data_IF_709930088996
#
_entry.id   IF_709930088996
#
_cell.length_a   1.000
_cell.length_b   1.000
_cell.length_c   1.000
_cell.angle_alpha   90.00
_cell.angle_beta   90.00
_cell.angle_gamma   90.00
#
_symmetry.space_group_name_H-M   'P 1'
#
loop_
_entity.id
_entity.type
_entity.pdbx_description
1 polymer ?
#
# COMPACT_ATOMS: atom_id res chain seq x y z
N UNK A 1 4.36 0.87 -66.13
CA UNK A 1 4.69 1.58 -65.05
C UNK A 1 2.99 1.45 -63.72
N UNK A 2 2.64 0.37 -63.79
CA UNK A 2 1.45 0.00 -63.06
C UNK A 2 1.77 -0.58 -62.09
N UNK A 3 3.40 -1.46 -62.24
CA UNK A 3 3.33 -2.26 -60.77
C UNK A 3 4.34 -1.78 -59.87
N UNK A 4 4.73 -0.55 -59.52
CA UNK A 4 5.38 0.20 -59.30
C UNK A 4 4.21 1.01 -58.04
N UNK A 5 3.38 1.67 -58.16
CA UNK A 5 2.00 1.99 -57.55
C UNK A 5 1.11 1.25 -56.90
N UNK A 6 0.99 -0.48 -56.85
CA UNK A 6 0.54 -1.22 -56.37
C UNK A 6 1.66 -1.80 -55.21
N UNK A 7 2.78 -2.14 -55.61
CA UNK A 7 3.60 -2.38 -54.19
C UNK A 7 3.67 -1.02 -53.29
N UNK A 8 3.54 -0.14 -53.80
CA UNK A 8 3.90 1.10 -52.64
C UNK A 8 2.52 0.88 -51.77
N UNK A 9 1.23 0.55 -52.26
CA UNK A 9 0.10 0.98 -51.46
C UNK A 9 0.41 -0.27 -50.84
N UNK A 10 0.75 -1.43 -50.78
CA UNK A 10 0.81 -2.64 -50.51
C UNK A 10 1.16 -2.19 -48.86
N UNK A 11 2.80 -1.94 -49.19
CA UNK A 11 3.64 -1.41 -48.25
C UNK A 11 3.06 -0.77 -47.12
N UNK A 12 2.43 0.48 -47.84
CA UNK A 12 1.70 1.64 -46.81
C UNK A 12 1.10 0.79 -46.19
N UNK A 13 -0.23 0.06 -46.72
CA UNK A 13 -1.26 -0.71 -46.03
C UNK A 13 -0.75 -1.21 -44.32
N UNK A 14 0.59 -2.25 -45.22
CA UNK A 14 1.34 -3.04 -43.97
C UNK A 14 2.20 -2.20 -43.15
N UNK A 15 2.46 -1.30 -43.29
CA UNK A 15 3.14 -0.32 -42.07
C UNK A 15 1.86 0.12 -41.73
N UNK A 16 1.01 0.75 -41.82
CA UNK A 16 -0.52 1.21 -40.93
C UNK A 16 -0.75 -0.03 -40.08
N UNK A 17 -1.35 -1.25 -40.71
CA UNK A 17 -1.80 -2.36 -39.67
C UNK A 17 -0.72 -3.22 -38.93
N UNK A 18 1.11 -2.86 -39.12
CA UNK A 18 2.06 -2.82 -38.07
C UNK A 18 1.58 -1.58 -36.79
N UNK A 19 1.61 -1.27 -37.19
CA UNK A 19 1.67 0.36 -36.02
C UNK A 19 0.42 -0.15 -35.47
N UNK A 20 -0.69 -0.13 -36.25
CA UNK A 20 -2.10 -0.30 -35.47
C UNK A 20 -1.88 -1.26 -34.59
N UNK A 21 -1.39 -2.82 -34.76
CA UNK A 21 -0.79 -3.94 -33.60
C UNK A 21 -0.01 -3.17 -32.66
N UNK A 22 0.85 -2.77 -32.85
CA UNK A 22 1.81 -2.03 -31.98
C UNK A 22 1.06 -1.24 -30.86
N UNK A 23 0.31 -0.32 -31.74
CA UNK A 23 -0.26 0.32 -30.38
C UNK A 23 -1.38 -0.12 -29.83
N UNK A 24 -2.10 -0.92 -30.21
CA UNK A 24 -3.20 -2.19 -29.63
C UNK A 24 -2.28 -2.59 -28.80
N UNK A 25 -0.82 -3.39 -28.80
CA UNK A 25 -0.20 -3.89 -28.19
C UNK A 25 -0.01 -3.42 -26.59
N UNK A 26 0.65 -2.10 -26.83
CA UNK A 26 0.77 -1.30 -26.00
C UNK A 26 0.03 -0.72 -24.73
N UNK A 27 -1.01 -0.87 -24.95
CA UNK A 27 -2.79 -0.02 -24.56
C UNK A 27 -2.94 -1.41 -24.00
N UNK A 28 -2.92 -2.83 -24.23
CA UNK A 28 -3.18 -3.84 -23.50
C UNK A 28 -2.39 -4.34 -22.37
N UNK A 29 -1.10 -4.16 -23.13
CA UNK A 29 0.79 -4.21 -21.72
C UNK A 29 0.18 -3.10 -20.67
N UNK A 30 0.38 -2.01 -21.21
CA UNK A 30 0.12 -0.74 -20.04
C UNK A 30 -0.89 -0.74 -19.41
N UNK A 31 -2.51 -1.60 -19.86
CA UNK A 31 -3.76 -1.33 -18.74
C UNK A 31 -3.52 -3.01 -18.34
N UNK A 32 -2.90 -4.01 -18.44
CA UNK A 32 -2.58 -5.22 -17.76
C UNK A 32 -1.47 -4.52 -16.80
N UNK A 33 -0.75 -4.42 -16.66
CA UNK A 33 0.50 -3.74 -15.64
C UNK A 33 0.13 -2.56 -14.56
N UNK A 34 -0.89 -1.44 -15.29
CA UNK A 34 -1.82 -1.00 -14.17
C UNK A 34 -2.83 -1.92 -13.35
N UNK A 35 -3.80 -2.54 -13.91
CA UNK A 35 -4.42 -2.95 -13.50
C UNK A 35 -3.13 -4.54 -12.08
N UNK A 36 -2.33 -4.56 -12.23
CA UNK A 36 -0.89 -5.78 -11.69
C UNK A 36 -0.53 -4.85 -10.54
N UNK A 37 -0.07 -3.47 -10.98
CA UNK A 37 0.45 -2.90 -10.08
C UNK A 37 -0.43 -1.93 -9.01
N UNK A 38 -1.63 -1.42 -9.60
CA UNK A 38 -2.34 -0.26 -8.57
C UNK A 38 -3.79 -0.87 -8.47
N UNK A 39 -4.45 -2.25 -9.05
CA UNK A 39 -5.36 -2.40 -8.86
C UNK A 39 -5.78 -3.43 -7.66
N UNK A 40 -5.92 -3.13 -6.23
CA UNK A 40 -5.71 -4.42 -5.46
C UNK A 40 -6.43 -5.38 -5.53
N UNK A 41 -8.20 -4.77 -6.45
CA UNK A 41 -8.79 -5.64 -6.54
C UNK A 41 -8.81 -6.84 -7.87
N UNK A 42 -7.53 -6.64 -8.72
CA UNK A 42 -7.25 -7.21 -9.54
C UNK A 42 -7.35 -8.77 -9.11
N UNK A 43 -7.85 -9.87 -9.68
CA UNK A 43 -7.75 -11.61 -9.18
C UNK A 43 -6.25 -11.61 -8.89
N UNK A 44 -5.39 -11.58 -9.95
CA UNK A 44 -4.26 -11.68 -9.65
C UNK A 44 -3.22 -11.53 -8.64
N UNK A 45 -3.67 -10.12 -8.15
CA UNK A 45 -3.04 -9.32 -7.26
C UNK A 45 -3.51 -9.67 -5.72
N UNK A 46 -4.63 -9.94 -5.89
CA UNK A 46 -5.47 -10.79 -4.59
C UNK A 46 -4.81 -12.07 -4.56
N UNK A 47 -4.85 -12.88 -5.58
CA UNK A 47 -3.57 -14.51 -5.43
C UNK A 47 -2.26 -14.09 -4.77
N UNK A 48 -1.76 -12.84 -4.98
CA UNK A 48 -0.14 -12.97 -4.98
C UNK A 48 0.17 -12.55 -3.39
N UNK A 49 -1.05 -11.35 -2.75
CA UNK A 49 -0.88 -11.36 -1.49
C UNK A 49 -1.45 -12.35 -0.55
N UNK A 50 -2.70 -12.97 -0.95
CA UNK A 50 -3.13 -14.37 -0.36
C UNK A 50 -1.78 -15.47 -0.59
N UNK A 51 -0.88 -15.79 -1.89
CA UNK A 51 -0.01 -16.47 -1.48
C UNK A 51 1.15 -16.19 -0.52
N UNK A 52 1.37 -14.77 -0.51
CA UNK A 52 2.72 -14.23 0.29
C UNK A 52 2.45 -13.56 1.86
N UNK A 53 1.23 -14.30 1.47
CA UNK A 53 0.59 -14.29 3.36
C UNK A 53 0.49 -15.53 3.59
N UNK A 54 0.66 -17.04 3.02
CA UNK A 54 0.25 -18.32 2.96
C UNK A 54 2.09 -18.40 3.03
N UNK A 55 3.15 -18.16 2.52
CA UNK A 55 4.41 -18.57 2.58
C UNK A 55 4.74 -17.57 3.28
N UNK A 56 4.50 -16.54 4.53
CA UNK A 56 4.49 -15.96 5.94
C UNK A 56 3.84 -16.73 7.24
N UNK A 57 2.78 -17.49 6.66
CA UNK A 57 1.89 -18.58 7.80
C UNK A 57 2.72 -19.28 8.19
N UNK A 58 3.60 -19.69 6.90
CA UNK A 58 4.55 -20.87 7.14
C UNK A 58 6.29 -21.01 7.70
N UNK A 59 6.54 -19.38 7.85
CA UNK A 59 7.57 -19.38 8.49
C UNK A 59 6.73 -18.36 9.96
N UNK A 60 7.17 -19.21 10.79
CA UNK A 60 6.88 -18.88 12.43
C UNK A 60 7.52 -18.13 12.89
N UNK A 61 6.74 -16.68 13.21
CA UNK A 61 7.44 -15.36 13.51
C UNK A 61 8.04 -15.80 14.99
N UNK A 62 9.34 -15.20 14.82
CA UNK A 62 9.85 -15.61 15.87
C UNK A 62 9.98 -14.81 17.00
N UNK A 63 10.03 -15.47 18.28
CA UNK A 63 10.07 -14.89 19.56
C UNK A 63 9.21 -13.34 19.82
N UNK A 64 10.65 -12.38 19.16
CA UNK A 64 10.61 -11.18 19.30
C UNK A 64 9.54 -10.53 18.29
N UNK A 65 9.27 -10.90 17.17
CA UNK A 65 7.76 -11.09 16.11
C UNK A 65 6.63 -10.80 17.23
N UNK A 66 6.51 -11.89 17.48
CA UNK A 66 5.56 -12.41 18.11
C UNK A 66 4.90 -11.56 19.45
N UNK A 67 6.18 -11.50 20.35
CA UNK A 67 6.03 -10.41 21.38
C UNK A 67 5.75 -8.65 20.93
N UNK A 68 6.46 -8.31 19.90
CA UNK A 68 5.76 -7.02 19.02
C UNK A 68 4.70 -7.06 18.64
N UNK A 69 3.91 -7.82 17.92
CA UNK A 69 2.98 -7.82 17.43
C UNK A 69 1.69 -7.54 18.32
N UNK A 70 2.05 -8.86 19.92
CA UNK A 70 0.94 -8.52 20.84
C UNK A 70 1.00 -7.29 21.88
N UNK A 71 1.73 -6.55 22.03
CA UNK A 71 2.69 -5.29 22.55
C UNK A 71 1.39 -4.36 21.60
N UNK A 72 2.08 -4.16 19.87
CA UNK A 72 1.07 -3.49 18.89
C UNK A 72 -0.11 -3.81 19.04
N UNK A 73 -0.82 -4.79 19.69
CA UNK A 73 -2.20 -4.46 19.65
C UNK A 73 -2.82 -4.04 20.82
N UNK A 74 -2.16 -4.60 21.87
CA UNK A 74 -2.37 -4.18 23.08
C UNK A 74 -1.92 -2.74 23.58
N UNK A 75 -0.93 -1.89 23.27
CA UNK A 75 -0.75 -0.66 23.26
C UNK A 75 -1.11 0.58 21.88
N UNK A 76 -1.66 0.15 20.91
CA UNK A 76 -2.22 0.99 20.11
C UNK A 76 -3.18 1.70 20.36
N UNK A 77 -3.33 3.28 20.32
CA UNK A 77 -4.55 3.80 19.98
C UNK A 77 -4.91 4.52 19.05
N UNK A 78 -6.45 4.32 18.92
CA UNK A 78 -6.74 4.96 17.40
C UNK A 78 -6.55 6.84 17.31
N UNK A 79 -5.81 6.99 16.04
CA UNK A 79 -5.41 8.42 15.71
C UNK A 79 -6.15 8.58 14.52
N UNK A 80 -6.65 9.69 14.62
CA UNK A 80 -6.78 10.21 12.93
C UNK A 80 -6.55 11.90 12.46
N UNK A 81 -5.91 12.10 11.35
CA UNK A 81 -5.24 13.10 10.59
C UNK A 81 -6.33 13.61 9.43
N UNK A 82 -6.57 14.90 9.39
CA UNK A 82 -7.46 15.71 8.01
C UNK A 82 -6.71 15.78 7.21
N UNK A 83 -6.21 15.21 5.97
CA UNK A 83 -5.66 16.62 4.87
C UNK A 83 -6.12 17.47 3.97
N UNK A 84 -5.50 18.54 3.51
CA UNK A 84 -5.76 19.63 3.21
C UNK A 84 -6.96 19.55 2.28
N UNK A 85 -7.14 17.98 1.57
CA UNK A 85 -8.34 17.81 0.52
C UNK A 85 -9.43 16.99 1.04
N UNK A 86 -9.57 17.50 2.67
CA UNK A 86 -10.46 16.96 3.39
C UNK A 86 -10.28 14.88 3.42
N UNK A 87 -9.50 14.53 3.21
CA UNK A 87 -9.30 12.84 3.23
C UNK A 87 -9.29 12.20 4.82
N UNK A 88 -9.67 11.79 5.34
CA UNK A 88 -9.37 11.00 6.62
C UNK A 88 -8.19 9.67 6.53
N UNK A 89 -6.74 10.34 7.60
CA UNK A 89 -5.75 9.49 7.20
C UNK A 89 -5.71 8.45 8.80
N UNK A 90 -6.11 7.21 8.89
CA UNK A 90 -5.90 6.46 10.23
C UNK A 90 -4.85 6.32 10.55
N UNK A 91 -4.20 6.29 11.85
CA UNK A 91 -2.73 5.44 12.18
C UNK A 91 -3.32 5.30 13.52
N UNK A 92 -2.03 4.10 13.56
CA UNK A 92 -2.08 4.21 15.44
C UNK A 92 -1.22 4.85 15.92
N UNK A 93 -1.20 5.16 16.99
CA UNK A 93 -0.25 6.12 17.99
C UNK A 93 0.06 5.10 19.37
N UNK A 94 1.20 5.44 19.39
CA UNK A 94 1.92 4.98 20.79
C UNK A 94 2.47 5.81 21.62
N UNK A 95 1.64 6.30 22.78
CA UNK A 95 2.54 7.00 23.46
C UNK A 95 3.83 6.45 24.49
N UNK A 96 5.03 7.49 24.16
CA UNK A 96 6.31 6.96 25.01
C UNK A 96 6.05 7.09 26.07
N UNK A 97 5.90 8.91 26.81
CA UNK A 97 6.00 9.04 28.20
C UNK A 97 5.32 10.84 27.93
N UNK A 98 4.63 11.37 29.17
CA UNK A 98 4.25 12.69 28.97
C UNK A 98 5.40 13.42 28.33
N UNK A 99 6.92 13.32 28.74
CA UNK A 99 7.99 14.23 28.48
C UNK A 99 8.72 13.84 27.19
N UNK A 100 7.96 12.87 26.60
CA UNK A 100 8.61 12.61 24.86
C UNK A 100 8.31 13.43 24.21
N UNK A 101 9.61 14.10 23.61
CA UNK A 101 9.28 15.27 22.37
C UNK A 101 9.72 14.56 21.18
N UNK A 102 10.34 13.20 20.77
CA UNK A 102 10.93 12.67 19.61
C UNK A 102 9.62 11.61 19.41
N UNK A 103 9.35 11.48 17.94
CA UNK A 103 8.58 11.12 17.22
C UNK A 103 9.18 10.04 16.41
N UNK A 104 9.11 8.58 16.09
CA UNK A 104 9.06 8.02 15.19
C UNK A 104 8.03 7.90 14.09
N UNK A 105 8.16 7.54 12.36
CA UNK A 105 7.04 7.29 11.63
C UNK A 105 7.80 5.84 11.66
N UNK A 106 6.33 5.06 11.24
CA UNK A 106 7.02 3.50 10.88
C UNK A 106 5.72 3.21 9.38
N UNK A 107 6.22 3.17 8.54
CA UNK A 107 5.87 3.09 7.04
C UNK A 107 5.70 2.21 6.18
N UNK A 108 4.66 1.30 6.44
CA UNK A 108 4.39 -0.04 6.05
C UNK A 108 4.71 -0.26 4.11
N UNK A 109 4.88 -1.18 3.79
CA UNK A 109 4.78 -1.11 2.09
C UNK A 109 3.75 -1.15 1.59
N UNK A 110 3.36 -1.32 0.71
CA UNK A 110 2.02 -1.48 -0.44
C UNK A 110 1.14 -2.53 0.17
N UNK A 111 1.59 -3.56 0.32
CA UNK A 111 1.18 -5.16 0.85
C UNK A 111 0.85 -5.20 1.75
N UNK A 112 1.52 -4.46 2.58
CA UNK A 112 1.93 -4.48 4.21
C UNK A 112 0.52 -4.14 5.14
N UNK A 113 0.62 -4.22 6.80
CA UNK A 113 -0.32 -3.68 7.59
C UNK A 113 0.28 -3.16 7.99
N UNK A 114 -0.02 -2.08 8.80
CA UNK A 114 0.74 -1.55 10.25
C UNK A 114 1.42 -2.28 11.00
N UNK A 115 0.44 -3.61 11.67
CA UNK A 115 0.99 -4.37 12.37
C UNK A 115 2.44 -5.08 11.83
N UNK A 116 2.54 -5.10 10.47
CA UNK A 116 3.82 -5.37 10.19
C UNK A 116 5.07 -4.55 10.44
N UNK A 117 4.96 -3.27 10.88
CA UNK A 117 6.24 -3.24 11.48
C UNK A 117 5.98 -2.78 12.77
N UNK A 118 5.28 -4.06 13.75
CA UNK A 118 5.33 -3.82 15.18
C UNK A 118 6.35 -3.81 15.65
N UNK A 119 7.55 -4.64 15.13
CA UNK A 119 8.92 -4.92 15.87
C UNK A 119 9.52 -3.40 15.94
N UNK A 120 9.69 -3.21 14.73
CA UNK A 120 10.15 -1.71 14.40
C UNK A 120 9.77 -0.37 15.60
N UNK A 121 8.46 -0.44 15.54
CA UNK A 121 7.65 0.54 16.44
C UNK A 121 8.09 -0.03 17.99
N UNK A 122 7.82 -0.96 18.35
CA UNK A 122 7.95 -1.56 19.44
C UNK A 122 9.47 -0.83 19.86
N UNK A 123 10.42 -1.25 19.13
CA UNK A 123 11.89 -0.96 19.25
C UNK A 123 12.18 0.53 19.40
N UNK A 124 11.20 1.84 18.66
CA UNK A 124 11.70 3.18 18.63
C UNK A 124 10.35 3.39 20.11
N UNK A 125 9.79 2.77 20.57
CA UNK A 125 8.85 3.30 21.47
C UNK A 125 9.96 2.58 23.21
N UNK A 126 10.54 2.16 23.10
CA UNK A 126 11.37 1.05 24.46
C UNK A 126 12.46 2.18 24.10
N UNK A 127 12.73 3.52 22.85
CA UNK A 127 13.82 3.96 23.12
C UNK A 127 13.29 5.46 23.81
N UNK A 128 12.03 5.49 24.05
CA UNK A 128 11.29 7.06 24.86
C UNK A 128 10.37 8.05 23.56
N UNK A 129 10.04 7.28 21.79
CA UNK A 129 10.01 7.69 21.13
C UNK A 129 8.69 7.56 20.94
N UNK A 130 7.44 8.69 20.92
CA UNK A 130 6.38 8.40 20.37
C UNK A 130 6.21 7.83 18.94
N UNK A 131 5.33 6.69 18.66
CA UNK A 131 5.61 6.45 17.56
C UNK A 131 4.31 6.48 16.85
N UNK A 132 4.08 6.41 15.63
CA UNK A 132 3.08 6.73 14.36
C UNK A 132 3.02 5.91 13.67
N UNK A 133 2.28 4.84 13.41
CA UNK A 133 1.89 3.65 12.63
C UNK A 133 0.52 3.81 12.01
N UNK A 134 0.91 4.74 10.59
CA UNK A 134 -0.46 5.71 9.72
C UNK A 134 -0.74 3.77 9.09
N UNK A 135 -2.22 3.98 8.54
CA UNK A 135 -2.82 2.75 8.52
C UNK A 135 -3.02 3.25 6.33
N UNK A 136 -2.01 2.88 5.71
CA UNK A 136 -2.26 2.73 4.19
C UNK A 136 -3.49 3.04 3.42
N UNK A 137 -4.09 4.37 2.77
CA UNK A 137 -5.39 4.93 2.46
C UNK A 137 -5.74 3.83 1.37
N UNK A 138 -6.06 2.07 1.57
CA UNK A 138 -7.36 1.73 0.74
C UNK A 138 -8.56 2.16 0.93
N UNK A 139 -9.35 3.53 0.30
CA UNK A 139 -10.36 3.76 0.12
C UNK A 139 -11.54 2.79 0.70
N UNK A 140 -11.64 1.77 0.60
CA UNK A 140 -12.17 0.85 0.80
C UNK A 140 -11.94 0.12 2.25
N UNK A 141 -11.37 0.50 3.32
CA UNK A 141 -10.97 -0.04 4.19
C UNK A 141 -11.23 0.73 5.70
N UNK A 142 -11.41 2.02 5.43
CA UNK A 142 -11.68 3.00 5.98
C UNK A 142 -13.11 2.98 7.01
N UNK A 143 -13.99 3.08 5.87
CA UNK A 143 -15.30 1.84 6.37
C UNK A 143 -15.81 1.20 7.27
N UNK A 144 -14.85 -0.10 7.18
CA UNK A 144 -14.80 -0.74 7.86
C UNK A 144 -14.42 -0.94 9.69
N UNK A 145 -13.24 -0.06 9.73
CA UNK A 145 -12.57 0.14 10.92
C UNK A 145 -13.69 0.97 11.86
N UNK A 146 -14.24 0.93 12.45
CA UNK A 146 -15.36 1.41 13.04
C UNK A 146 -14.62 2.05 13.66
N UNK A 147 -14.47 3.69 13.78
CA UNK A 147 -14.30 4.55 14.23
C UNK A 147 -14.52 4.74 15.72
N UNK A 148 -13.99 4.20 16.76
CA UNK A 148 -14.31 3.91 18.02
C UNK A 148 -13.60 6.04 18.53
N UNK A 149 -14.51 6.81 17.72
CA UNK A 149 -14.26 8.17 19.06
C UNK A 149 -12.62 8.98 18.36
N UNK A 150 -12.38 9.43 17.82
CA UNK A 150 -11.11 10.32 17.58
C UNK A 150 -11.03 11.15 18.28
N UNK A 151 -9.97 10.96 19.63
CA UNK A 151 -9.69 12.24 20.85
C UNK A 151 -8.43 12.76 19.58
N UNK A 152 -9.37 14.22 19.38
CA UNK A 152 -8.29 15.11 18.89
C UNK A 152 -7.20 15.66 19.66
N UNK A 153 -5.73 15.09 18.95
CA UNK A 153 -4.67 15.18 19.43
C UNK A 153 -4.98 17.53 19.72
N UNK A 154 -5.00 17.65 20.26
CA UNK A 154 -4.39 19.83 19.95
C UNK A 154 -2.64 19.20 20.60
N UNK A 155 -2.44 19.89 19.32
CA UNK A 155 -0.92 20.27 19.50
C UNK A 155 -1.13 21.42 19.52
N UNK A 156 -0.66 21.92 21.41
CA UNK A 156 -0.87 23.20 21.65
C UNK A 156 0.70 23.39 22.11
#
# INVERSE_FOLDING_TARGET
MSQSAHTHRKLKITAVVALALVVTLLGFAGNFLFDFALNPQAPYTMKMMQDSKNDKEGEQPDAEETEARAWFKENRESSSLTADDGTELAAWYFAASESAHDYAVCLHGYTNEPIGMARYAKRFHDRGMNVLAPAQLSLARCSKLGVQRARRLRLS
#
